data_IF_270734861600
#
_entry.id   IF_270734861600
#
_cell.length_a   1.000
_cell.length_b   1.000
_cell.length_c   1.000
_cell.angle_alpha   90.00
_cell.angle_beta   90.00
_cell.angle_gamma   90.00
#
_symmetry.space_group_name_H-M   'P 1'
#
loop_
_entity.id
_entity.type
_entity.pdbx_description
1 polymer ?
#
# COMPACT_ATOMS: atom_id res chain seq x y z
N UNK A 1 -30.31 12.17 8.51
CA UNK A 1 -29.15 12.46 9.07
C UNK A 1 -28.09 12.41 7.74
N UNK A 2 -27.10 13.69 7.49
CA UNK A 2 -26.78 13.45 6.37
C UNK A 2 -24.98 13.17 7.36
N UNK A 3 -24.92 11.81 5.98
CA UNK A 3 -23.51 11.02 6.19
C UNK A 3 -22.59 11.56 6.24
N UNK A 4 -21.95 11.55 7.23
CA UNK A 4 -20.46 12.46 6.66
C UNK A 4 -19.59 11.74 6.13
N UNK A 5 -18.88 12.14 4.90
CA UNK A 5 -17.60 12.02 4.40
C UNK A 5 -16.74 11.38 4.87
N UNK A 6 -16.06 10.19 4.22
CA UNK A 6 -15.11 9.01 5.07
C UNK A 6 -13.71 9.84 4.62
N UNK A 7 -13.86 11.58 4.60
CA UNK A 7 -12.43 12.25 4.34
C UNK A 7 -12.29 12.97 5.40
N UNK A 8 -13.41 13.09 5.95
CA UNK A 8 -13.66 13.60 7.73
C UNK A 8 -12.63 12.83 8.78
N UNK A 9 -12.84 11.06 8.51
CA UNK A 9 -12.09 10.57 9.85
C UNK A 9 -10.73 10.52 9.38
N UNK A 10 -10.22 10.56 7.95
CA UNK A 10 -9.14 10.31 7.73
C UNK A 10 -7.69 11.22 8.45
N UNK A 11 -8.52 12.22 8.98
CA UNK A 11 -7.31 12.93 9.90
C UNK A 11 -7.45 12.23 11.05
N UNK A 12 -7.73 11.27 11.35
CA UNK A 12 -7.90 10.68 12.82
C UNK A 12 -7.11 9.03 12.24
N UNK A 13 -6.41 9.11 11.41
CA UNK A 13 -5.53 7.84 10.84
C UNK A 13 -4.29 7.91 11.18
N UNK A 14 -3.41 7.08 12.10
CA UNK A 14 -1.96 7.03 12.59
C UNK A 14 -1.19 5.81 11.66
N UNK A 15 -1.96 4.83 11.06
CA UNK A 15 -1.54 3.46 10.97
C UNK A 15 -2.44 3.18 9.21
N UNK A 16 -1.37 2.46 8.67
CA UNK A 16 -1.43 1.95 6.92
C UNK A 16 -1.43 0.38 7.16
N UNK A 17 -2.40 -0.08 6.79
CA UNK A 17 -2.27 -2.05 7.01
C UNK A 17 -2.66 -2.43 5.54
N UNK A 18 -1.53 -3.15 4.77
CA UNK A 18 -1.42 -3.42 3.12
C UNK A 18 -1.23 -4.47 2.83
N UNK A 19 -2.31 -4.97 2.15
CA UNK A 19 -1.68 -6.76 1.42
C UNK A 19 -0.68 -6.59 0.57
N UNK A 20 -0.17 -7.79 0.22
CA UNK A 20 0.52 -7.27 -0.94
C UNK A 20 0.07 -8.28 -2.04
N UNK A 21 -0.63 -9.12 -2.06
CA UNK A 21 -1.08 -9.52 -3.79
C UNK A 21 -2.24 -8.89 -4.13
N UNK A 22 -2.56 -8.08 -5.16
CA UNK A 22 -3.92 -7.83 -5.77
C UNK A 22 -3.72 -5.72 -4.62
N UNK A 23 -2.91 -5.53 -3.93
CA UNK A 23 -2.97 -3.69 -3.35
C UNK A 23 -1.88 -3.85 -3.79
N UNK A 24 -0.65 -3.97 -3.48
CA UNK A 24 0.66 -3.53 -3.57
C UNK A 24 0.91 -4.24 -4.81
N UNK A 25 0.62 -4.83 -5.19
CA UNK A 25 0.51 -5.81 -7.11
C UNK A 25 -0.18 -5.53 -7.50
N UNK A 26 -0.21 -5.87 -9.02
CA UNK A 26 -1.51 -6.24 -9.87
C UNK A 26 -1.88 -7.41 -9.69
N UNK A 27 -1.41 -8.40 -8.55
CA UNK A 27 -1.95 -9.81 -8.74
C UNK A 27 -1.19 -10.74 -9.76
N UNK A 28 -0.29 -10.38 -10.50
CA UNK A 28 0.47 -11.15 -11.16
C UNK A 28 1.87 -11.34 -10.74
N UNK A 29 2.32 -12.88 -11.40
CA UNK A 29 3.47 -13.55 -10.42
C UNK A 29 4.38 -13.90 -12.00
N UNK A 30 5.30 -12.95 -12.31
CA UNK A 30 6.24 -14.06 -12.97
C UNK A 30 7.22 -14.97 -12.77
N UNK A 31 7.02 -16.07 -13.52
CA UNK A 31 7.93 -17.19 -12.91
C UNK A 31 8.92 -17.02 -14.33
N UNK A 32 10.74 -16.97 -13.27
CA UNK A 32 11.61 -16.63 -14.52
C UNK A 32 12.07 -18.42 -14.60
N UNK A 33 12.45 -18.52 -15.51
CA UNK A 33 13.44 -20.08 -16.01
C UNK A 33 14.30 -20.51 -15.28
N UNK A 34 15.05 -20.21 -14.04
CA UNK A 34 15.19 -20.15 -12.75
C UNK A 34 14.58 -20.90 -11.55
N UNK A 35 13.27 -20.26 -11.73
CA UNK A 35 12.37 -20.53 -11.06
C UNK A 35 12.10 -19.97 -9.83
N UNK A 36 12.78 -18.40 -9.94
CA UNK A 36 12.47 -17.37 -9.35
C UNK A 36 10.79 -17.01 -9.67
N UNK A 37 10.32 -16.29 -8.87
CA UNK A 37 8.91 -15.79 -8.78
C UNK A 37 8.97 -14.53 -8.60
N UNK A 38 9.22 -13.27 -9.60
CA UNK A 38 9.06 -11.74 -9.65
C UNK A 38 7.75 -11.41 -9.33
N UNK A 39 7.08 -10.58 -8.29
CA UNK A 39 6.20 -9.78 -8.51
C UNK A 39 6.58 -8.32 -9.13
N UNK A 40 5.23 -7.68 -9.32
CA UNK A 40 5.52 -6.18 -9.86
C UNK A 40 4.76 -5.64 -8.29
N UNK A 41 5.79 -4.08 -8.43
CA UNK A 41 5.19 -3.18 -7.44
C UNK A 41 5.32 -1.49 -8.14
N UNK A 42 4.63 -1.01 -8.02
CA UNK A 42 4.49 0.70 -8.31
C UNK A 42 5.59 1.54 -7.70
N UNK A 43 6.10 2.25 -8.80
CA UNK A 43 6.99 3.04 -8.10
C UNK A 43 6.36 3.90 -6.73
N UNK A 44 5.50 5.04 -7.41
CA UNK A 44 4.36 5.93 -6.79
C UNK A 44 4.24 5.36 -5.85
N UNK A 45 3.71 4.15 -5.28
CA UNK A 45 3.49 3.53 -3.88
C UNK A 45 4.58 3.35 -3.36
N UNK A 46 5.98 2.86 -3.41
CA UNK A 46 7.01 3.23 -2.51
C UNK A 46 7.18 4.43 -2.26
N UNK A 47 7.16 6.00 -2.95
CA UNK A 47 7.47 6.84 -3.01
C UNK A 47 6.21 7.19 -1.40
N UNK A 48 5.18 6.94 -1.96
CA UNK A 48 4.47 7.29 -0.85
C UNK A 48 4.38 6.69 0.58
N UNK A 49 4.65 5.23 0.75
CA UNK A 49 5.01 4.42 1.40
C UNK A 49 5.66 5.34 2.55
N UNK A 50 7.19 5.47 1.68
CA UNK A 50 8.57 6.20 2.39
C UNK A 50 7.59 7.70 3.09
N UNK A 51 7.07 8.59 2.23
CA UNK A 51 6.75 9.80 2.57
C UNK A 51 5.96 9.70 3.95
N UNK A 52 4.76 7.99 4.17
CA UNK A 52 4.17 8.59 5.36
C UNK A 52 5.02 7.82 6.13
N UNK A 53 6.04 7.05 5.86
CA UNK A 53 7.05 6.55 7.04
C UNK A 53 7.43 7.54 7.58
N UNK A 54 8.42 8.84 6.56
CA UNK A 54 8.62 9.92 7.59
C UNK A 54 8.02 11.15 8.17
N UNK A 55 7.03 11.24 7.89
CA UNK A 55 5.59 11.38 8.23
C UNK A 55 5.09 11.29 9.66
N UNK A 56 5.92 9.82 10.26
CA UNK A 56 5.73 9.30 11.44
C UNK A 56 4.04 8.34 11.15
N UNK A 57 3.45 8.09 10.22
CA UNK A 57 2.73 6.95 10.32
C UNK A 57 3.34 5.37 10.85
N UNK A 58 2.56 5.23 10.76
CA UNK A 58 3.21 3.15 11.06
C UNK A 58 2.34 2.85 9.73
N UNK A 59 3.61 1.62 9.16
CA UNK A 59 2.80 0.78 8.21
C UNK A 59 3.36 -0.18 8.44
N UNK A 60 1.96 -1.19 8.65
CA UNK A 60 2.49 -2.75 8.48
C UNK A 60 1.75 -3.45 6.90
N UNK A 61 2.35 -4.13 6.49
CA UNK A 61 2.39 -5.20 4.78
C UNK A 61 2.14 -6.47 5.52
#
# INVERSE_FOLDING_TARGET
MEDKSYKEYLKHINTFIFDVDGVLTDGTVTIMTNGDMLRRMNIKDGYALKTAVDAGFNICI
#
